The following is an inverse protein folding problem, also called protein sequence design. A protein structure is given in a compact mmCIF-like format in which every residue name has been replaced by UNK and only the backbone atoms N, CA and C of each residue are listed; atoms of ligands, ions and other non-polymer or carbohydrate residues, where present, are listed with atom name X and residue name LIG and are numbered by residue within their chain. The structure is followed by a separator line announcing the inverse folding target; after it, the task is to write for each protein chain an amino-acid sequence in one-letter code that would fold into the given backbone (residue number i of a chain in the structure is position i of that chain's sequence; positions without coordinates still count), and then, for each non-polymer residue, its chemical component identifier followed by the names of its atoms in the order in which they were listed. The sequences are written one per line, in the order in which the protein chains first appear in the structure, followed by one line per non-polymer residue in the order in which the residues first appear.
data_IF_150342905778
#
_entry.id   IF_150342905778
#
_cell.length_a   1.000
_cell.length_b   1.000
_cell.length_c   1.000
_cell.angle_alpha   90.00
_cell.angle_beta   90.00
_cell.angle_gamma   90.00
#
_symmetry.space_group_name_H-M   'P 1'
#
loop_
_entity.id
_entity.type
_entity.pdbx_description
1 polymer ?
#
# COMPACT_ATOMS: atom_id res chain seq x y z
N UNK A 1 -2.72 31.40 8.85
CA UNK A 1 -2.08 30.88 7.84
C UNK A 1 -1.80 29.37 8.21
N UNK A 2 -2.36 27.79 7.97
CA UNK A 2 -2.29 26.61 7.93
C UNK A 2 -2.04 25.74 7.02
N UNK A 3 -2.76 26.39 5.83
CA UNK A 3 -3.20 25.61 4.78
C UNK A 3 -2.41 24.85 3.87
N UNK A 4 -0.93 25.21 3.87
CA UNK A 4 -0.07 25.30 3.08
C UNK A 4 0.74 23.99 3.42
N UNK A 5 0.98 23.47 4.56
CA UNK A 5 1.89 22.34 4.97
C UNK A 5 0.77 21.01 4.51
N UNK A 6 -0.01 20.82 4.72
CA UNK A 6 -0.98 19.65 4.45
C UNK A 6 -0.61 19.42 2.94
N UNK A 7 -0.41 20.03 1.87
CA UNK A 7 -0.48 20.21 0.13
C UNK A 7 0.51 19.68 0.25
N UNK A 8 2.24 19.50 1.06
CA UNK A 8 3.42 19.33 0.90
C UNK A 8 3.39 17.74 0.66
N UNK A 9 2.67 17.48 2.15
CA UNK A 9 2.16 15.65 2.51
C UNK A 9 1.91 15.00 1.79
N UNK A 10 0.82 15.12 1.13
CA UNK A 10 -0.39 14.86 0.31
C UNK A 10 0.22 14.25 -1.07
N UNK A 11 1.27 15.41 -1.89
CA UNK A 11 1.85 15.39 -2.71
C UNK A 11 2.97 14.20 -3.06
N UNK A 12 3.92 13.85 -1.94
CA UNK A 12 4.59 12.82 -1.73
C UNK A 12 4.46 11.80 -1.52
N UNK A 13 3.14 11.78 -0.78
CA UNK A 13 2.22 10.00 -0.79
C UNK A 13 1.64 9.76 -2.06
N UNK A 14 0.83 10.40 -2.60
CA UNK A 14 0.22 10.24 -3.98
C UNK A 14 1.66 9.91 -5.02
N UNK A 15 2.40 10.58 -4.84
CA UNK A 15 3.64 9.94 -5.90
C UNK A 15 4.34 8.61 -5.23
N UNK A 16 4.54 8.38 -3.72
CA UNK A 16 4.75 6.75 -3.69
C UNK A 16 3.63 6.05 -4.39
N UNK A 17 2.38 6.49 -4.33
CA UNK A 17 1.23 5.35 -4.47
C UNK A 17 1.00 5.23 -5.98
N UNK A 18 1.64 6.55 -6.73
CA UNK A 18 1.43 6.29 -8.51
C UNK A 18 2.46 5.22 -8.68
N UNK A 19 3.98 5.89 -8.03
CA UNK A 19 5.41 4.80 -8.57
C UNK A 19 5.17 3.50 -7.74
N UNK A 20 4.14 2.77 -7.04
CA UNK A 20 4.09 1.87 -6.81
C UNK A 20 3.01 0.96 -7.80
N UNK A 21 2.64 1.95 -8.70
CA UNK A 21 1.43 1.45 -9.64
C UNK A 21 2.57 1.16 -11.14
N UNK A 22 3.53 2.51 -11.53
CA UNK A 22 4.38 2.17 -12.71
C UNK A 22 5.38 1.50 -12.69
N UNK A 23 5.40 0.40 -11.38
CA UNK A 23 6.42 -0.60 -11.65
C UNK A 23 5.52 -2.02 -11.79
N UNK A 24 4.10 -2.09 -12.33
CA UNK A 24 3.13 -2.86 -12.29
C UNK A 24 3.49 -3.24 -14.18
N UNK A 25 4.92 -3.51 -14.33
CA UNK A 25 4.77 -4.27 -15.99
C UNK A 25 4.47 -5.39 -15.81
N UNK A 26 3.27 -5.82 -16.84
CA UNK A 26 2.81 -7.34 -16.43
C UNK A 26 3.17 -7.81 -17.95
N UNK A 27 4.65 -7.90 -18.10
CA UNK A 27 5.37 -9.35 -18.84
C UNK A 27 4.88 -10.31 -17.96
N UNK A 28 4.15 -11.53 -18.78
CA UNK A 28 3.74 -12.37 -18.57
C UNK A 28 4.70 -13.50 -19.77
N UNK A 29 5.89 -14.31 -18.86
CA UNK A 29 6.53 -15.50 -18.72
C UNK A 29 5.71 -16.56 -17.92
N UNK A 30 5.18 -17.55 -18.76
CA UNK A 30 4.44 -18.72 -18.18
C UNK A 30 5.41 -19.72 -17.02
N UNK A 31 6.17 -19.28 -16.93
CA UNK A 31 6.92 -20.28 -15.99
C UNK A 31 6.79 -20.41 -14.72
N UNK A 32 6.83 -19.37 -14.16
CA UNK A 32 6.51 -18.98 -12.31
C UNK A 32 4.96 -18.63 -11.84
N UNK A 33 4.07 -19.48 -11.58
CA UNK A 33 2.59 -18.90 -11.05
C UNK A 33 2.83 -18.17 -9.97
N UNK A 34 3.89 -18.80 -9.05
CA UNK A 34 4.12 -18.14 -8.11
C UNK A 34 3.97 -15.99 -8.11
N UNK A 35 4.82 -16.18 -8.86
CA UNK A 35 5.20 -14.55 -8.71
C UNK A 35 4.06 -14.06 -9.13
N UNK A 36 3.35 -14.76 -10.73
CA UNK A 36 1.81 -14.10 -10.88
C UNK A 36 0.88 -13.71 -10.23
N UNK A 37 0.76 -14.62 -9.07
CA UNK A 37 -0.53 -14.54 -7.89
C UNK A 37 0.26 -13.48 -7.23
N UNK A 38 1.47 -13.16 -6.55
CA UNK A 38 1.76 -12.16 -5.97
C UNK A 38 1.85 -10.57 -6.49
N UNK A 39 2.18 -10.75 -7.66
CA UNK A 39 2.07 -9.04 -8.45
C UNK A 39 0.23 -8.66 -8.64
N UNK A 40 -0.63 -9.54 -8.66
CA UNK A 40 -1.85 -9.71 -8.58
C UNK A 40 -2.84 -9.17 -7.29
N UNK A 41 -1.87 -9.76 -6.04
CA UNK A 41 -2.27 -9.57 -4.58
C UNK A 41 -1.87 -8.73 -3.89
N UNK A 42 -0.58 -8.05 -4.46
CA UNK A 42 -0.04 -6.64 -4.31
C UNK A 42 -0.65 -5.61 -4.91
N UNK A 43 -1.10 -5.69 -6.12
CA UNK A 43 -1.92 -4.31 -6.93
C UNK A 43 -3.51 -4.62 -5.78
N UNK A 44 -4.11 -5.89 -6.00
CA UNK A 44 -5.27 -5.39 -5.38
C UNK A 44 -5.34 -4.56 -3.48
N UNK A 45 -4.45 -5.70 -2.94
CA UNK A 45 -3.85 -5.00 -1.80
C UNK A 45 -3.78 -3.48 -1.48
N UNK A 46 -2.68 -3.21 -2.31
CA UNK A 46 -2.24 -1.62 -2.44
C UNK A 46 -4.13 -0.70 -2.64
N UNK A 47 -4.30 -0.73 -3.60
CA UNK A 47 -5.24 -0.26 -4.25
C UNK A 47 -6.74 -0.54 -2.96
N UNK A 48 -7.23 -1.48 -2.33
CA UNK A 48 -7.60 -1.65 -1.18
C UNK A 48 -7.25 -0.85 0.34
N UNK A 49 -5.75 -0.78 0.01
CA UNK A 49 -5.35 -0.70 1.33
C UNK A 49 -5.58 1.18 0.80
N UNK A 50 -5.41 1.82 -0.19
CA UNK A 50 -5.97 3.42 -0.61
C UNK A 50 -7.09 3.38 -0.49
N UNK A 51 -8.40 2.71 -0.68
CA UNK A 51 -9.82 3.10 -0.15
C UNK A 51 -9.74 3.08 0.66
N UNK A 52 -9.58 2.33 1.56
CA UNK A 52 -9.85 1.84 3.23
C UNK A 52 -8.73 2.98 3.93
N UNK A 53 -7.83 3.92 3.50
CA UNK A 53 -6.99 4.98 4.25
C UNK A 53 -8.25 5.95 3.88
N UNK A 54 -8.48 5.89 2.64
CA UNK A 54 -9.40 7.40 1.92
C UNK A 54 -10.98 7.53 3.42
N UNK A 55 -11.35 6.07 3.37
CA UNK A 55 -12.42 6.15 4.22
C UNK A 55 -12.37 6.52 5.48
N UNK A 56 -11.00 5.97 6.18
CA UNK A 56 -10.76 6.27 7.37
C UNK A 56 -10.66 7.86 7.76
N UNK A 57 -9.43 8.48 6.81
CA UNK A 57 -9.33 9.69 6.74
C UNK A 57 -10.52 10.62 6.57
N UNK A 58 -11.55 10.19 5.81
CA UNK A 58 -13.10 11.13 5.65
C UNK A 58 -13.97 10.76 7.24
N UNK A 59 -13.81 9.90 7.74
CA UNK A 59 -14.11 9.88 9.40
C UNK A 59 -13.39 10.15 10.12
N UNK A 60 -12.04 10.69 10.08
CA UNK A 60 -11.46 11.21 11.43
C UNK A 60 -11.11 12.89 11.05
N UNK A 61 -12.01 12.97 9.48
CA UNK A 61 -12.14 14.61 9.35
C UNK A 61 -13.59 15.06 9.54
N UNK A 62 -14.31 14.10 9.68
CA UNK A 62 -16.14 14.56 9.86
C UNK A 62 -16.26 14.68 11.33
N UNK A 63 -15.79 13.60 11.94
CA UNK A 63 -16.48 12.89 13.26
C UNK A 63 -16.20 14.30 14.49
N UNK A 64 -17.31 14.44 15.16
CA UNK A 64 -16.95 15.07 16.31
C UNK A 64 -16.77 14.26 17.45
N UNK A 65 -17.28 12.89 17.54
CA UNK A 65 -16.88 11.99 18.64
C UNK A 65 -15.84 11.19 18.97
N UNK A 66 -14.86 11.23 19.96
CA UNK A 66 -13.61 10.50 20.61
C UNK A 66 -13.93 9.86 20.17
N UNK A 67 -14.98 8.51 20.00
CA UNK A 67 -14.87 6.92 20.07
C UNK A 67 -14.59 6.92 18.72
N UNK A 68 -15.41 7.39 17.77
CA UNK A 68 -14.90 7.25 16.21
C UNK A 68 -13.37 7.50 16.04
N UNK A 69 -13.09 8.58 16.12
CA UNK A 69 -11.68 9.46 15.57
C UNK A 69 -11.14 8.19 16.27
N UNK A 70 -11.37 7.33 17.31
CA UNK A 70 -9.93 6.60 17.54
C UNK A 70 -10.38 5.40 16.81
N UNK A 71 -11.70 4.99 16.33
CA UNK A 71 -11.91 3.82 15.34
C UNK A 71 -10.64 4.34 14.01
N UNK A 72 -11.15 5.37 13.52
CA UNK A 72 -10.39 5.45 12.23
C UNK A 72 -9.33 5.84 12.31
N UNK A 73 -8.51 5.82 13.59
CA UNK A 73 -6.82 6.12 13.79
C UNK A 73 -6.36 4.40 13.83
N UNK A 74 -7.27 3.82 14.78
CA UNK A 74 -7.12 1.99 14.40
C UNK A 74 -6.89 1.87 12.91
N UNK A 75 -7.58 1.64 12.13
CA UNK A 75 -8.13 1.78 10.79
C UNK A 75 -6.43 1.87 9.76
N UNK A 76 -6.22 3.20 10.18
CA UNK A 76 -5.39 3.85 9.28
C UNK A 76 -4.29 2.90 9.93
N UNK A 77 -4.15 2.76 11.26
CA UNK A 77 -2.32 1.81 11.44
C UNK A 77 -2.79 0.58 10.79
N UNK A 78 -3.72 -0.53 10.61
CA UNK A 78 -3.87 -1.60 10.36
C UNK A 78 -3.76 -1.21 9.05
N UNK A 79 -3.86 -0.25 7.73
CA UNK A 79 -3.91 0.21 6.45
C UNK A 79 -2.37 0.41 6.09
N UNK A 80 -1.95 1.02 7.25
CA UNK A 80 -0.53 1.07 7.07
C UNK A 80 0.30 -0.29 7.61
N UNK A 81 0.04 -1.19 8.40
CA UNK A 81 0.76 -1.95 8.46
C UNK A 81 0.59 -3.46 7.68
N UNK A 82 -0.48 -3.51 6.88
CA UNK A 82 -1.07 -4.25 5.74
C UNK A 82 0.07 -3.78 4.49
N UNK A 83 0.41 -2.36 4.26
CA UNK A 83 1.09 -1.96 3.21
C UNK A 83 2.17 -2.27 3.59
N UNK A 84 2.73 -2.37 4.90
CA UNK A 84 4.33 -2.78 5.05
C UNK A 84 4.57 -4.33 4.56
N UNK A 85 3.66 -4.81 5.35
CA UNK A 85 3.68 -6.70 5.07
C UNK A 85 3.80 -6.91 3.31
N UNK A 86 2.60 -6.59 2.60
CA UNK A 86 2.67 -6.32 1.36
C UNK A 86 4.61 -6.09 0.30
N UNK A 87 4.37 -5.01 1.29
CA UNK A 87 5.90 -4.97 0.42
C UNK A 87 7.40 -5.50 0.80
N UNK A 88 6.99 -5.96 2.12
CA UNK A 88 8.26 -6.90 2.74
C UNK A 88 8.11 -8.20 1.91
N UNK A 89 6.92 -8.32 2.10
CA UNK A 89 6.89 -9.92 1.19
C UNK A 89 7.73 -10.63 0.18
N UNK A 90 8.51 -9.88 -0.66
CA UNK A 90 8.63 -9.96 -1.45
C UNK A 90 10.31 -10.36 -1.40
N UNK A 91 10.83 -9.15 -0.44
CA UNK A 91 12.10 -9.42 0.33
C UNK A 91 12.32 -10.29 0.70
N UNK A 92 11.48 -10.70 1.43
CA UNK A 92 11.23 -11.97 2.44
C UNK A 92 11.74 -13.24 1.41
N UNK A 93 10.59 -13.22 0.59
CA UNK A 93 11.19 -15.11 -0.48
C UNK A 93 12.65 -14.62 -1.25
N UNK A 94 12.78 -13.33 -1.69
CA UNK A 94 13.96 -13.39 -1.91
C UNK A 94 15.14 -13.83 -1.20
N UNK A 95 15.20 -13.69 -0.06
CA UNK A 95 16.03 -14.05 1.06
C UNK A 95 15.94 -15.66 1.71
N UNK A 96 14.78 -15.71 1.82
CA UNK A 96 14.82 -17.47 1.77
C UNK A 96 14.68 -17.90 0.81
N UNK A 97 14.47 -18.09 -0.58
CA UNK A 97 14.77 -19.05 -1.82
C UNK A 97 16.39 -19.10 -2.35
N UNK A 98 17.27 -18.44 -2.08
CA UNK A 98 18.32 -17.71 -1.83
C UNK A 98 18.71 -17.43 -3.87
N UNK A 99 17.91 -16.91 -4.53
CA UNK A 99 17.96 -16.90 -5.69
C UNK A 99 17.72 -15.34 -6.55
N UNK A 100 18.41 -14.67 -6.96
CA UNK A 100 17.92 -13.27 -7.12
C UNK A 100 17.08 -12.70 -7.94
N UNK A 101 16.45 -13.51 -9.04
CA UNK A 101 15.45 -13.19 -9.79
C UNK A 101 14.04 -14.34 -9.77
N UNK A 102 13.52 -14.54 -8.92
CA UNK A 102 12.54 -15.20 -8.94
C UNK A 102 11.46 -14.34 -9.70
N UNK A 103 11.19 -13.55 -9.14
CA UNK A 103 9.89 -12.64 -9.73
C UNK A 103 10.73 -11.48 -10.40
N UNK A 104 10.94 -10.69 -11.38
CA UNK A 104 11.84 -9.83 -12.39
C UNK A 104 11.33 -8.46 -11.45
N UNK A 105 11.54 -7.89 -10.41
CA UNK A 105 11.54 -7.09 -10.18
C UNK A 105 12.07 -6.48 -9.25
#
# INVERSE_FOLDING_TARGET
MKGARAKQILAPLMLFALAGLASAELVIPADQPVCRLYGIIQVLGTVAGVLIAAYAGFILASSNDINERNTAKQLLGGVVLGLIIIWIAPLLVKSLVGVADVCGW
#
